data_IF_924850489948
#
_entry.id   IF_924850489948
#
_cell.length_a   1.000
_cell.length_b   1.000
_cell.length_c   1.000
_cell.angle_alpha   90.00
_cell.angle_beta   90.00
_cell.angle_gamma   90.00
#
_symmetry.space_group_name_H-M   'P 1'
#
loop_
_entity.id
_entity.type
_entity.pdbx_description
1 polymer ?
#
# COMPACT_ATOMS: atom_id res chain seq x y z
N UNK A 1 5.81 30.28 38.75
CA UNK A 1 4.39 29.96 40.40
C UNK A 1 3.35 30.37 39.51
N UNK A 2 2.28 29.81 39.93
CA UNK A 2 1.03 30.70 39.82
C UNK A 2 0.56 31.72 40.44
N UNK A 3 -0.04 32.41 40.48
CA UNK A 3 -0.82 33.60 41.15
C UNK A 3 -0.37 32.78 42.66
N UNK A 4 -0.95 32.02 43.38
CA UNK A 4 -0.86 31.23 44.44
C UNK A 4 0.03 30.82 45.43
N UNK A 5 1.70 31.08 44.44
CA UNK A 5 2.85 30.41 44.96
C UNK A 5 2.72 29.05 44.41
N UNK A 6 2.11 28.10 43.66
CA UNK A 6 2.55 27.39 43.49
C UNK A 6 2.92 26.57 42.52
N UNK A 7 4.29 25.84 42.54
CA UNK A 7 5.57 25.26 41.82
C UNK A 7 4.54 24.92 40.08
N UNK A 8 4.92 25.16 39.31
CA UNK A 8 4.42 24.95 37.77
C UNK A 8 4.93 24.05 37.37
N UNK A 9 4.69 23.09 36.69
CA UNK A 9 5.21 21.48 36.53
C UNK A 9 5.08 21.31 34.90
N UNK A 10 3.96 22.19 34.67
CA UNK A 10 3.89 22.12 32.99
C UNK A 10 3.19 23.74 32.25
N UNK A 11 3.67 23.72 31.22
CA UNK A 11 3.05 25.20 30.67
C UNK A 11 1.93 24.38 29.85
N UNK A 12 0.98 24.74 29.46
CA UNK A 12 -0.44 24.97 28.61
C UNK A 12 -0.42 25.72 27.29
N UNK A 13 -0.84 25.38 26.06
CA UNK A 13 -1.31 26.47 24.87
C UNK A 13 -1.99 25.74 24.14
N UNK A 14 -3.35 25.92 23.61
CA UNK A 14 -4.32 25.70 22.82
C UNK A 14 -4.51 26.18 21.47
N UNK A 15 -4.49 25.38 20.82
CA UNK A 15 -5.09 25.85 19.66
C UNK A 15 -6.20 25.57 18.79
N UNK A 16 -7.40 26.59 18.74
CA UNK A 16 -8.47 26.11 18.16
C UNK A 16 -8.55 26.95 17.00
N UNK A 17 -8.63 25.96 15.40
CA UNK A 17 -8.45 26.65 14.11
C UNK A 17 -9.51 25.95 13.38
N UNK A 18 -9.99 26.22 12.71
CA UNK A 18 -10.33 25.51 10.69
C UNK A 18 -9.16 25.16 9.63
N UNK A 19 -8.81 23.56 9.37
CA UNK A 19 -8.38 23.11 8.37
C UNK A 19 -9.44 22.64 6.99
N UNK A 20 -8.50 23.09 5.94
CA UNK A 20 -9.15 22.38 4.86
C UNK A 20 -9.10 20.91 5.13
N UNK A 21 -8.17 20.19 5.31
CA UNK A 21 -8.30 18.73 5.50
C UNK A 21 -6.77 18.51 6.64
N UNK A 22 -6.88 16.67 6.45
CA UNK A 22 -5.48 16.57 7.29
C UNK A 22 -4.24 16.76 6.98
N UNK A 23 -4.04 16.68 5.40
CA UNK A 23 -2.76 17.05 4.54
C UNK A 23 -2.27 18.68 5.15
N UNK A 24 -3.11 19.78 5.72
CA UNK A 24 -2.70 20.92 6.13
C UNK A 24 -2.35 21.56 7.42
N UNK A 25 -2.63 19.98 8.55
CA UNK A 25 -2.82 20.69 9.84
C UNK A 25 -1.12 20.71 10.02
N UNK A 26 -0.43 20.05 9.74
CA UNK A 26 1.45 20.62 9.88
C UNK A 26 1.37 22.35 9.81
N UNK A 27 0.97 22.87 8.75
CA UNK A 27 1.17 23.97 8.06
C UNK A 27 0.07 25.25 9.40
N UNK A 28 -0.92 25.12 9.25
CA UNK A 28 -1.50 25.60 10.30
C UNK A 28 -1.12 25.30 11.49
N UNK A 29 -0.30 24.66 12.19
CA UNK A 29 0.39 24.57 13.54
C UNK A 29 1.02 25.51 13.65
N UNK A 30 1.95 25.30 12.27
CA UNK A 30 3.52 26.43 12.43
C UNK A 30 3.17 27.78 12.41
N UNK A 31 1.77 27.86 11.70
CA UNK A 31 1.34 29.50 11.40
C UNK A 31 0.92 30.10 12.29
N UNK A 32 0.39 29.08 13.72
CA UNK A 32 -0.14 29.92 14.92
C UNK A 32 0.60 30.39 15.82
N UNK A 33 2.42 29.16 15.78
CA UNK A 33 3.20 29.61 16.81
C UNK A 33 3.72 30.77 16.87
N UNK A 34 3.78 31.02 18.10
CA UNK A 34 4.15 32.68 18.82
C UNK A 34 5.79 32.17 19.73
N UNK A 35 6.79 33.21 19.82
CA UNK A 35 7.90 33.17 20.88
C UNK A 35 7.39 34.00 21.73
N UNK A 36 6.35 34.09 22.49
CA UNK A 36 5.94 35.22 23.33
C UNK A 36 6.02 34.60 24.83
N UNK A 37 5.98 33.27 24.89
CA UNK A 37 5.47 32.62 26.02
C UNK A 37 6.50 32.21 26.68
N UNK A 38 6.46 31.72 27.66
CA UNK A 38 7.58 31.46 28.81
C UNK A 38 7.92 30.66 29.97
N UNK A 39 8.08 29.95 30.31
CA UNK A 39 8.34 28.40 31.36
C UNK A 39 9.47 28.73 32.07
N UNK A 40 9.57 28.60 33.59
CA UNK A 40 10.02 28.69 34.71
C UNK A 40 9.91 27.07 35.35
N UNK A 41 10.80 26.16 35.00
CA UNK A 41 10.54 24.89 36.05
C UNK A 41 10.70 25.18 37.07
N UNK A 42 9.98 24.63 38.34
CA UNK A 42 10.81 24.37 39.32
C UNK A 42 12.10 23.72 39.71
N UNK A 43 13.11 24.76 40.52
CA UNK A 43 14.51 24.55 40.30
C UNK A 43 15.30 24.25 38.99
N UNK A 44 14.78 24.87 37.95
CA UNK A 44 15.46 25.41 36.94
C UNK A 44 15.07 27.12 35.98
N UNK A 45 16.09 27.52 35.63
CA UNK A 45 16.42 29.02 34.69
C UNK A 45 14.61 28.92 33.74
N UNK A 46 14.32 30.02 33.91
CA UNK A 46 13.34 30.29 33.01
C UNK A 46 13.65 30.31 31.23
N UNK A 47 13.03 29.75 30.65
CA UNK A 47 13.28 29.57 29.12
C UNK A 47 12.44 30.50 28.48
N UNK A 48 12.15 30.96 27.01
CA UNK A 48 11.11 31.18 25.98
C UNK A 48 11.13 30.00 25.43
N UNK A 49 9.61 30.10 24.99
CA UNK A 49 9.29 29.29 23.98
C UNK A 49 8.38 29.21 23.09
N UNK A 50 8.30 29.00 22.08
CA UNK A 50 7.27 28.69 20.90
C UNK A 50 5.85 28.31 20.74
N UNK A 51 5.03 28.56 22.02
CA UNK A 51 3.59 27.97 21.80
C UNK A 51 2.42 28.51 20.53
N UNK A 52 1.90 27.34 20.46
CA UNK A 52 0.75 27.60 19.38
C UNK A 52 -0.18 29.17 20.35
N UNK A 53 -0.90 29.64 19.24
CA UNK A 53 -1.28 30.64 19.61
C UNK A 53 -2.48 30.89 18.93
N UNK A 54 -2.55 31.95 18.01
CA UNK A 54 -3.84 32.33 17.21
C UNK A 54 -3.34 32.02 15.61
N UNK A 55 -4.25 31.55 14.86
CA UNK A 55 -4.25 31.03 13.71
C UNK A 55 -4.96 31.95 12.92
N UNK A 56 -4.81 33.31 11.73
CA UNK A 56 -5.15 34.02 11.09
C UNK A 56 -5.69 33.24 9.83
N UNK A 57 -5.77 32.49 9.24
CA UNK A 57 -5.87 32.03 7.86
C UNK A 57 -4.85 32.56 6.95
N UNK A 58 -4.78 31.48 5.90
CA UNK A 58 -3.79 32.36 4.73
C UNK A 58 -4.36 33.62 3.76
N UNK A 59 -3.96 34.43 3.70
CA UNK A 59 -4.72 36.37 3.26
C UNK A 59 -4.89 35.50 1.64
N UNK A 60 -6.11 35.69 1.23
CA UNK A 60 -6.31 35.12 -0.43
C UNK A 60 -6.75 34.04 -0.67
N UNK A 61 -6.82 32.62 0.31
CA UNK A 61 -7.25 31.41 0.13
C UNK A 61 -9.06 31.12 0.22
N UNK A 62 -9.63 31.42 -1.45
CA UNK A 62 -11.34 30.90 -0.84
C UNK A 62 -11.09 29.38 -0.93
N UNK A 63 -10.95 28.58 -0.66
CA UNK A 63 -10.74 26.86 -0.14
C UNK A 63 -11.63 27.15 1.29
N UNK A 64 -12.38 25.68 1.13
CA UNK A 64 -13.99 25.63 2.02
C UNK A 64 -13.03 24.69 3.32
N UNK A 65 -13.15 25.42 4.49
CA UNK A 65 -12.75 25.11 5.31
C UNK A 65 -13.70 23.77 6.09
N UNK A 66 -12.84 22.52 6.11
CA UNK A 66 -13.80 21.70 6.38
C UNK A 66 -13.68 20.60 7.35
N UNK A 67 -12.51 20.87 8.44
CA UNK A 67 -12.29 20.06 9.62
C UNK A 67 -12.06 21.11 11.01
N UNK A 68 -12.60 20.91 11.96
CA UNK A 68 -12.35 21.79 13.11
C UNK A 68 -11.03 20.57 13.41
N UNK A 69 -10.21 21.46 14.48
CA UNK A 69 -8.96 21.26 14.69
C UNK A 69 -8.57 22.10 15.98
N UNK A 70 -8.82 20.82 17.24
CA UNK A 70 -8.02 21.21 18.37
C UNK A 70 -6.56 20.62 18.73
N UNK A 71 -5.84 21.82 19.04
CA UNK A 71 -4.37 21.28 19.59
C UNK A 71 -4.35 21.55 20.82
N UNK A 72 -3.68 20.60 21.37
CA UNK A 72 -3.11 20.54 23.10
C UNK A 72 -1.64 20.63 23.40
N UNK A 73 -0.93 22.43 23.61
CA UNK A 73 0.48 21.66 23.81
C UNK A 73 0.77 22.06 24.73
N UNK A 74 1.90 20.82 25.34
CA UNK A 74 1.99 20.67 26.71
C UNK A 74 3.66 21.05 26.76
N UNK A 75 4.02 22.13 27.75
CA UNK A 75 5.60 22.44 27.58
C UNK A 75 6.14 21.94 29.04
N UNK A 76 7.21 21.30 29.14
CA UNK A 76 7.49 19.96 30.32
C UNK A 76 8.77 20.40 30.17
N UNK A 77 9.50 19.78 31.47
CA UNK A 77 10.91 19.54 31.40
C UNK A 77 11.08 18.05 32.28
N UNK A 78 12.41 17.47 31.22
CA UNK A 78 12.62 16.18 31.00
C UNK A 78 13.29 15.25 32.46
N UNK A 79 12.80 14.45 32.38
CA UNK A 79 12.01 13.45 32.12
C UNK A 79 10.55 13.75 32.77
N UNK A 80 9.56 13.56 31.80
CA UNK A 80 7.88 13.38 32.00
C UNK A 80 7.39 12.45 32.02
N UNK A 81 6.16 11.92 31.99
CA UNK A 81 5.10 10.99 31.47
C UNK A 81 3.71 12.06 31.27
N UNK A 82 3.15 11.23 30.21
CA UNK A 82 2.43 12.17 29.49
C UNK A 82 1.12 11.33 29.08
N UNK A 83 0.22 11.57 29.07
CA UNK A 83 -1.04 10.06 28.97
C UNK A 83 -2.35 10.60 28.24
N UNK A 84 -2.96 10.11 27.10
CA UNK A 84 -3.94 10.80 26.50
C UNK A 84 -5.05 9.40 26.57
N UNK A 85 -6.23 9.70 27.17
CA UNK A 85 -7.37 8.92 27.12
C UNK A 85 -8.66 9.11 26.30
N UNK A 86 -8.81 8.49 25.63
CA UNK A 86 -10.18 8.17 25.40
C UNK A 86 -11.45 7.82 26.16
N UNK A 87 -12.52 7.68 26.02
CA UNK A 87 -13.60 7.46 26.80
C UNK A 87 -14.99 7.61 26.19
N UNK A 88 -15.45 6.02 25.90
CA UNK A 88 -16.25 6.13 24.89
C UNK A 88 -17.91 6.13 25.76
N UNK A 89 -18.61 7.63 25.70
CA UNK A 89 -19.89 7.45 26.63
C UNK A 89 -20.66 6.20 26.38
N UNK A 90 -21.02 5.67 25.46
CA UNK A 90 -21.60 4.35 24.89
C UNK A 90 -21.44 2.82 26.33
N UNK A 91 -20.23 3.21 26.95
CA UNK A 91 -19.70 2.45 27.91
C UNK A 91 -19.69 2.92 29.08
N UNK A 92 -21.10 2.91 30.17
CA UNK A 92 -21.47 3.66 31.18
C UNK A 92 -20.89 2.65 32.55
N UNK A 93 -20.45 1.44 32.39
CA UNK A 93 -20.37 0.55 33.98
C UNK A 93 -18.78 0.39 33.66
N UNK A 94 -17.59 1.70 33.72
CA UNK A 94 -16.33 0.89 33.72
C UNK A 94 -15.81 1.33 35.03
N UNK A 95 -15.17 -0.43 35.63
CA UNK A 95 -14.79 -0.46 36.90
C UNK A 95 -13.46 0.25 37.07
N UNK A 96 -12.14 1.06 35.79
CA UNK A 96 -11.45 1.73 36.39
C UNK A 96 -11.35 2.73 35.04
N UNK A 97 -10.37 3.75 35.04
CA UNK A 97 -10.09 4.34 34.11
C UNK A 97 -8.75 3.62 33.74
N UNK A 98 -8.17 3.98 32.07
CA UNK A 98 -7.30 3.32 31.61
C UNK A 98 -6.08 4.36 31.53
N UNK A 99 -5.50 4.77 33.13
CA UNK A 99 -4.24 5.76 33.21
C UNK A 99 -3.39 5.16 34.20
N UNK A 100 -2.58 6.05 34.43
CA UNK A 100 -0.98 5.54 35.60
C UNK A 100 -0.88 3.85 35.79
N UNK A 101 -1.18 3.66 36.67
CA UNK A 101 -0.78 2.26 37.43
C UNK A 101 -1.54 1.10 36.65
N UNK A 102 -2.67 1.79 36.34
CA UNK A 102 -3.69 0.18 35.55
C UNK A 102 -3.11 0.52 33.98
N UNK A 103 -2.80 1.41 33.33
CA UNK A 103 -1.97 1.74 32.24
C UNK A 103 -0.95 0.61 31.83
N UNK A 104 -0.09 0.80 33.07
CA UNK A 104 1.05 0.23 33.31
C UNK A 104 0.80 -1.16 33.13
N UNK A 105 0.31 -1.89 34.30
CA UNK A 105 0.18 -3.18 34.79
C UNK A 105 -0.85 -3.91 33.17
N UNK A 106 -1.60 -3.49 32.20
CA UNK A 106 -2.24 -3.61 31.03
C UNK A 106 -0.97 -3.49 30.03
N UNK A 107 -0.26 -2.69 29.75
CA UNK A 107 0.88 -2.86 29.27
C UNK A 107 1.82 -4.00 29.02
N UNK A 108 2.92 -4.33 30.22
CA UNK A 108 2.90 -5.16 30.96
C UNK A 108 2.25 -6.67 30.35
N UNK A 109 1.35 -6.91 31.04
CA UNK A 109 0.22 -7.99 30.57
C UNK A 109 0.39 -8.03 28.99
N UNK A 110 0.37 -7.06 28.18
CA UNK A 110 -0.11 -7.39 27.09
C UNK A 110 1.22 -7.09 26.10
N UNK A 111 2.32 -6.53 26.21
CA UNK A 111 3.80 -7.48 25.75
C UNK A 111 4.60 -8.61 26.48
N UNK A 112 4.05 -9.05 27.59
CA UNK A 112 4.36 -10.57 27.78
C UNK A 112 3.40 -10.99 27.21
N UNK A 113 2.24 -11.29 26.75
CA UNK A 113 0.95 -11.69 25.97
C UNK A 113 1.32 -11.81 24.56
N UNK A 114 1.97 -10.58 23.89
CA UNK A 114 2.47 -10.72 22.43
C UNK A 114 3.50 -11.75 22.30
N UNK A 115 4.34 -11.17 23.23
CA UNK A 115 5.96 -12.24 23.10
C UNK A 115 5.98 -13.87 23.13
N UNK A 116 4.18 -14.03 24.08
CA UNK A 116 3.97 -15.75 23.91
C UNK A 116 3.27 -15.82 22.67
N UNK A 117 2.60 -15.20 22.05
CA UNK A 117 1.74 -15.24 21.42
C UNK A 117 2.91 -15.50 19.59
N UNK A 118 3.80 -14.51 19.48
CA UNK A 118 4.78 -14.92 18.78
C UNK A 118 5.50 -15.91 18.38
N UNK A 119 6.34 -16.35 19.70
CA UNK A 119 7.05 -17.54 20.13
C UNK A 119 5.91 -18.55 19.44
N UNK A 120 4.90 -18.56 20.09
CA UNK A 120 3.66 -19.83 19.85
C UNK A 120 3.67 -19.95 17.96
N UNK A 121 3.51 -18.54 17.39
CA UNK A 121 3.11 -18.55 16.03
C UNK A 121 4.14 -18.77 15.14
N UNK A 122 5.61 -18.35 15.63
CA UNK A 122 6.37 -18.58 14.48
C UNK A 122 7.64 -19.73 14.94
N UNK A 123 7.46 -20.05 16.44
CA UNK A 123 8.73 -20.76 17.06
C UNK A 123 9.93 -20.67 16.77
N UNK A 124 10.71 -19.44 17.03
CA UNK A 124 12.05 -18.50 16.25
C UNK A 124 12.98 -19.39 17.49
N UNK A 125 12.42 -19.28 18.77
CA UNK A 125 13.57 -19.48 19.89
C UNK A 125 13.63 -21.20 19.52
N UNK A 126 12.85 -22.16 19.34
CA UNK A 126 12.40 -23.66 19.19
C UNK A 126 13.33 -23.55 17.83
N UNK A 127 13.42 -22.74 16.84
CA UNK A 127 14.36 -23.09 15.81
C UNK A 127 15.61 -22.84 16.00
N UNK A 128 16.06 -22.19 16.50
CA UNK A 128 17.38 -22.10 16.96
C UNK A 128 17.90 -20.63 17.31
N UNK A 129 16.99 -19.69 16.35
CA UNK A 129 17.42 -18.24 16.22
C UNK A 129 17.69 -17.57 17.57
N UNK A 130 18.85 -16.45 18.24
CA UNK A 130 19.54 -15.45 18.58
C UNK A 130 18.32 -14.92 19.50
N UNK A 131 18.16 -14.31 20.83
CA UNK A 131 17.34 -13.06 20.87
C UNK A 131 17.56 -12.40 20.43
N UNK A 132 18.76 -12.02 19.37
CA UNK A 132 18.60 -10.49 18.93
C UNK A 132 17.66 -10.95 17.52
N UNK A 133 18.24 -11.92 16.74
CA UNK A 133 17.65 -12.42 15.56
C UNK A 133 15.30 -12.13 16.19
N UNK A 134 15.41 -13.05 17.33
CA UNK A 134 14.18 -13.44 17.65
C UNK A 134 13.48 -11.51 17.95
N UNK A 135 14.30 -10.60 18.15
CA UNK A 135 13.66 -9.20 18.75
C UNK A 135 13.53 -8.89 17.46
N UNK A 136 14.39 -8.71 16.56
CA UNK A 136 14.11 -8.14 15.37
C UNK A 136 12.93 -8.72 14.54
N UNK A 137 12.68 -10.17 14.34
CA UNK A 137 11.60 -10.13 14.11
C UNK A 137 10.36 -9.90 14.76
N UNK A 138 10.53 -9.84 15.89
CA UNK A 138 9.06 -9.25 16.89
C UNK A 138 9.11 -7.88 15.75
N UNK A 139 10.52 -6.61 15.64
CA UNK A 139 10.10 -5.65 15.46
C UNK A 139 9.71 -5.35 13.47
N UNK A 140 9.87 -6.73 13.02
CA UNK A 140 9.57 -6.83 11.47
C UNK A 140 8.05 -6.48 11.35
N UNK A 141 7.15 -7.65 12.14
CA UNK A 141 5.90 -8.02 12.52
C UNK A 141 5.12 -6.70 13.20
N UNK A 142 5.41 -6.17 14.15
CA UNK A 142 5.00 -5.01 14.81
C UNK A 142 5.07 -4.11 13.95
N UNK A 143 5.77 -3.29 13.11
CA UNK A 143 5.85 -2.29 11.83
C UNK A 143 5.31 -2.86 11.04
N UNK A 144 5.16 -3.74 10.78
CA UNK A 144 4.20 -4.46 9.50
C UNK A 144 2.83 -3.94 9.90
N UNK A 145 2.60 -4.33 11.24
CA UNK A 145 0.65 -3.85 11.66
C UNK A 145 0.79 -2.97 12.12
N UNK A 146 1.84 -2.33 12.19
CA UNK A 146 1.87 -0.65 12.61
C UNK A 146 1.46 0.03 11.13
N UNK A 147 1.81 -0.49 10.43
CA UNK A 147 1.79 0.39 8.99
C UNK A 147 0.55 0.05 8.27
N UNK A 148 -0.26 -0.83 9.36
CA UNK A 148 -1.60 -0.62 8.59
C UNK A 148 -2.52 0.48 8.52
N UNK A 149 -3.25 0.93 7.69
CA UNK A 149 -3.83 1.85 7.85
C UNK A 149 -5.27 2.04 7.36
N UNK A 150 -6.40 2.68 7.54
CA UNK A 150 -7.74 2.69 6.85
C UNK A 150 -7.83 4.05 6.10
N UNK A 151 -8.37 3.62 4.93
CA UNK A 151 -8.30 4.69 3.61
C UNK A 151 -9.72 4.58 3.00
N UNK A 152 -10.02 6.09 2.49
CA UNK A 152 -11.57 6.41 2.14
C UNK A 152 -11.57 7.41 0.79
N UNK A 153 -12.16 7.19 0.27
CA UNK A 153 -12.21 8.33 -0.97
C UNK A 153 -12.55 7.79 -2.63
N UNK A 154 -12.65 8.49 -3.45
CA UNK A 154 -12.77 8.25 -5.24
C UNK A 154 -11.06 7.99 -5.78
N UNK A 155 -11.44 6.92 -6.69
CA UNK A 155 -9.93 7.12 -7.30
C UNK A 155 -10.43 7.33 -8.51
N UNK A 156 -9.28 8.14 -9.00
CA UNK A 156 -9.02 8.74 -10.79
C UNK A 156 -8.66 7.55 -11.38
N UNK A 157 -9.64 7.18 -12.60
CA UNK A 157 -9.60 5.60 -13.02
C UNK A 157 -9.87 6.36 -15.04
N UNK A 158 -8.72 5.77 -15.49
CA UNK A 158 -9.18 5.75 -16.92
C UNK A 158 -9.25 4.72 -17.90
N UNK A 159 -10.47 4.31 -18.21
CA UNK A 159 -10.63 2.97 -19.35
C UNK A 159 -10.57 3.35 -20.46
N UNK A 160 -10.51 2.68 -21.59
CA UNK A 160 -10.04 2.56 -22.99
C UNK A 160 -11.61 3.39 -23.47
N UNK A 161 -13.04 3.24 -22.25
CA UNK A 161 -14.20 3.09 -22.98
C UNK A 161 -14.35 4.66 -22.58
N UNK A 162 -13.66 5.83 -22.32
CA UNK A 162 -13.66 7.13 -22.04
C UNK A 162 -12.66 7.88 -22.16
N UNK A 163 -13.03 9.25 -22.81
CA UNK A 163 -12.09 9.98 -23.02
C UNK A 163 -11.47 11.01 -22.48
N UNK A 164 -11.91 11.02 -21.14
CA UNK A 164 -11.09 11.39 -20.23
C UNK A 164 -10.89 10.79 -18.95
N UNK A 165 -10.19 11.02 -17.71
CA UNK A 165 -10.16 10.01 -16.63
C UNK A 165 -11.57 10.81 -15.41
N UNK A 166 -11.82 9.89 -14.85
CA UNK A 166 -12.97 10.22 -14.20
C UNK A 166 -13.10 9.47 -12.65
N UNK A 167 -13.93 10.37 -11.66
CA UNK A 167 -13.63 9.86 -10.45
C UNK A 167 -14.72 8.46 -10.66
N UNK A 168 -14.06 7.31 -9.69
CA UNK A 168 -14.99 6.04 -9.51
C UNK A 168 -15.66 6.78 -8.61
N UNK A 169 -16.52 5.52 -7.90
CA UNK A 169 -17.42 5.88 -6.37
C UNK A 169 -16.44 5.16 -5.02
N UNK A 170 -16.63 6.65 -4.28
CA UNK A 170 -15.61 6.26 -2.96
C UNK A 170 -16.14 5.31 -2.20
N UNK A 171 -14.49 4.51 -1.93
CA UNK A 171 -14.57 2.98 -1.60
C UNK A 171 -13.61 3.03 -0.21
N UNK A 172 -14.02 2.25 0.62
CA UNK A 172 -12.89 2.56 2.03
C UNK A 172 -11.58 1.00 1.85
N UNK A 173 -11.01 1.36 2.31
CA UNK A 173 -9.40 0.25 2.16
C UNK A 173 -8.88 0.38 3.83
N UNK A 174 -8.90 -0.93 3.87
CA UNK A 174 -8.17 -0.93 5.33
C UNK A 174 -6.90 -1.94 4.32
N UNK A 175 -5.92 -2.02 4.46
CA UNK A 175 -4.96 -2.46 4.54
C UNK A 175 -3.26 -2.10 4.47
N UNK A 176 -2.24 -2.82 4.39
CA UNK A 176 -0.50 -2.66 4.79
C UNK A 176 -0.66 -1.40 3.61
N UNK A 177 0.38 -0.93 4.03
CA UNK A 177 1.47 0.28 3.06
C UNK A 177 2.73 -0.56 3.32
N UNK A 178 3.90 -0.17 2.03
CA UNK A 178 4.85 -0.95 1.62
C UNK A 178 5.87 0.37 2.48
N UNK A 179 5.63 1.60 3.22
CA UNK A 179 6.57 2.49 3.85
C UNK A 179 5.45 3.62 4.16
N UNK A 180 5.51 3.65 5.91
CA UNK A 180 4.98 5.06 6.36
C UNK A 180 5.31 5.89 5.51
N UNK A 181 6.60 6.42 5.50
CA UNK A 181 7.40 7.59 4.86
C UNK A 181 7.01 7.76 3.61
N UNK A 182 7.23 7.07 2.47
CA UNK A 182 7.14 7.15 0.98
C UNK A 182 6.33 6.87 0.43
N UNK A 183 5.25 5.72 0.71
CA UNK A 183 4.40 5.31 0.00
C UNK A 183 3.35 5.16 0.98
N UNK A 184 2.78 5.50 2.01
CA UNK A 184 1.22 5.81 3.08
C UNK A 184 0.15 5.74 2.50
N UNK A 185 0.00 4.33 1.28
CA UNK A 185 -1.36 4.18 0.26
C UNK A 185 -1.00 2.49 0.25
N UNK A 186 -2.20 1.84 -0.32
CA UNK A 186 -2.30 0.48 -0.97
C UNK A 186 -1.80 0.36 -1.94
N UNK A 187 -0.92 -0.60 -2.58
CA UNK A 187 -0.27 -1.04 -3.58
C UNK A 187 -0.94 -2.80 -4.06
N UNK A 188 -1.18 -3.31 -4.50
CA UNK A 188 -2.15 -4.42 -4.93
C UNK A 188 -1.09 -5.86 -4.94
N UNK A 189 -0.08 -5.43 -5.59
CA UNK A 189 1.06 -6.76 -5.87
C UNK A 189 1.40 -6.76 -4.21
N UNK A 190 2.35 -5.51 -3.46
CA UNK A 190 2.73 -5.59 -2.37
C UNK A 190 2.06 -6.01 -1.19
N UNK A 191 0.76 -5.69 -1.30
CA UNK A 191 -0.34 -6.26 -0.26
C UNK A 191 -0.36 -7.62 -0.19
N UNK A 192 -0.39 -8.75 -1.13
CA UNK A 192 -0.09 -10.15 -1.29
C UNK A 192 0.99 -10.58 -0.64
N UNK A 193 2.21 -10.14 -0.33
CA UNK A 193 3.75 -10.33 0.05
C UNK A 193 3.39 -9.79 1.59
N UNK A 194 2.42 -8.63 2.22
CA UNK A 194 2.15 -8.27 3.83
C UNK A 194 1.30 -9.20 4.08
N UNK A 195 0.40 -9.80 3.48
CA UNK A 195 -0.56 -10.60 3.53
C UNK A 195 0.19 -12.38 4.09
N UNK A 196 1.26 -12.31 2.99
CA UNK A 196 1.79 -13.68 3.40
C UNK A 196 2.70 -13.69 4.90
N UNK A 197 3.03 -12.43 5.56
CA UNK A 197 3.21 -12.65 7.03
C UNK A 197 2.23 -12.39 7.90
N UNK A 198 1.15 -11.17 7.38
CA UNK A 198 -0.36 -10.98 8.78
C UNK A 198 -0.84 -12.53 8.80
N UNK A 199 -1.21 -13.09 7.53
CA UNK A 199 -1.89 -14.24 7.78
C UNK A 199 -1.78 -15.36 8.68
N UNK A 200 -0.49 -15.31 8.81
CA UNK A 200 0.62 -16.18 9.59
C UNK A 200 0.30 -15.90 11.60
N UNK A 201 -0.01 -14.64 11.53
CA UNK A 201 -0.51 -13.88 12.64
C UNK A 201 -1.73 -13.69 13.26
N UNK A 202 -2.71 -13.40 12.27
CA UNK A 202 -3.95 -13.10 12.14
C UNK A 202 -4.61 -13.56 10.84
N UNK A 203 -5.33 -15.02 10.52
CA UNK A 203 -5.57 -14.95 9.28
C UNK A 203 -6.87 -14.16 9.27
N UNK A 204 -8.02 -13.93 9.82
CA UNK A 204 -9.14 -13.44 10.02
C UNK A 204 -8.59 -11.78 9.57
N UNK A 205 -8.25 -11.42 10.23
CA UNK A 205 -7.41 -9.70 9.65
C UNK A 205 -7.22 -9.86 8.20
N UNK A 206 -6.18 -10.47 7.66
CA UNK A 206 -6.13 -10.41 6.31
C UNK A 206 -7.68 -10.94 5.39
N UNK A 207 -7.99 -11.92 5.70
CA UNK A 207 -9.66 -11.76 4.78
C UNK A 207 -10.42 -10.60 5.20
N UNK A 208 -10.23 -9.65 6.13
CA UNK A 208 -10.57 -8.73 6.06
C UNK A 208 -10.47 -7.51 5.05
N UNK A 209 -8.83 -7.79 5.19
CA UNK A 209 -7.61 -6.95 4.09
C UNK A 209 -8.05 -7.10 2.21
N UNK A 210 -8.40 -8.83 2.49
CA UNK A 210 -8.32 -9.12 1.26
C UNK A 210 -9.85 -8.69 0.71
N UNK A 211 -10.76 -8.31 1.64
CA UNK A 211 -12.08 -8.20 1.20
C UNK A 211 -12.36 -6.87 0.66
N UNK A 212 -11.29 -5.71 1.49
CA UNK A 212 -11.61 -4.32 1.31
C UNK A 212 -11.24 -3.98 0.48
N UNK A 213 -9.85 -4.99 -0.60
CA UNK A 213 -9.11 -4.72 -1.75
C UNK A 213 -10.35 -4.80 -2.86
N UNK A 214 -11.07 -6.07 -2.86
CA UNK A 214 -11.55 -6.88 -3.70
C UNK A 214 -13.19 -6.66 -3.85
N UNK A 215 -13.18 -4.83 -3.22
CA UNK A 215 -14.55 -4.02 -3.24
C UNK A 215 -14.24 -2.31 -3.36
N UNK A 216 -13.31 -2.92 -4.22
CA UNK A 216 -12.82 -1.69 -4.87
C UNK A 216 -12.59 -1.98 -6.32
N UNK A 217 -13.33 -3.32 -6.80
CA UNK A 217 -12.90 -4.15 -8.13
C UNK A 217 -14.27 -3.05 -8.80
N UNK A 218 -13.89 -2.72 -10.08
CA UNK A 218 -14.71 -2.41 -11.00
C UNK A 218 -16.02 -3.36 -11.67
N UNK A 219 -16.37 -3.45 -12.22
CA UNK A 219 -17.55 -4.04 -12.91
C UNK A 219 -16.63 -5.08 -14.23
N UNK A 220 -15.69 -4.58 -14.75
CA UNK A 220 -15.47 -5.39 -15.77
C UNK A 220 -13.89 -6.47 -15.00
N UNK A 221 -14.25 -6.54 -13.27
CA UNK A 221 -13.01 -7.35 -12.50
C UNK A 221 -12.02 -6.56 -12.26
N UNK A 222 -11.16 -5.34 -12.81
CA UNK A 222 -9.89 -4.78 -12.58
C UNK A 222 -10.03 -3.78 -11.42
N UNK A 223 -8.74 -4.16 -10.87
CA UNK A 223 -8.81 -3.55 -9.18
C UNK A 223 -7.71 -2.48 -9.50
N UNK A 224 -7.70 -1.34 -9.45
CA UNK A 224 -6.60 -0.46 -9.66
C UNK A 224 -4.77 -0.93 -8.51
N UNK A 225 -4.25 -0.73 -9.46
CA UNK A 225 -2.86 -1.13 -8.92
C UNK A 225 -2.02 -0.18 -7.33
N UNK A 226 -2.18 0.79 -7.68
CA UNK A 226 -2.36 2.26 -6.41
C UNK A 226 -3.31 2.86 -5.84
N UNK A 227 -3.66 2.96 -4.80
CA UNK A 227 -5.00 3.29 -4.33
C UNK A 227 -4.65 4.39 -3.74
N UNK A 228 -5.35 5.59 -3.87
CA UNK A 228 -4.78 6.77 -3.75
C UNK A 228 -6.14 7.75 -3.73
N UNK A 229 -6.40 7.27 -2.26
CA UNK A 229 -8.19 7.76 -1.40
C UNK A 229 -7.85 8.65 -0.71
N UNK A 230 -8.19 9.90 -1.26
CA UNK A 230 -8.43 10.66 -0.11
C UNK A 230 -7.51 12.17 -0.19
N UNK A 231 -7.23 13.18 0.53
CA UNK A 231 -6.41 13.76 0.20
C UNK A 231 -5.23 14.04 0.70
N UNK A 232 -5.06 13.10 1.87
CA UNK A 232 -3.75 12.98 2.64
C UNK A 232 -3.02 12.05 1.61
N UNK A 233 -3.60 11.07 0.90
CA UNK A 233 -2.72 10.09 -0.18
C UNK A 233 -2.57 10.79 -1.04
N UNK A 234 -3.16 11.89 -1.97
CA UNK A 234 -2.84 12.08 -3.30
C UNK A 234 -2.07 13.56 -2.94
N UNK A 235 -1.55 14.10 -1.41
CA UNK A 235 -1.00 14.96 -1.37
C UNK A 235 0.36 14.70 -1.48
N UNK A 236 0.72 13.25 -1.37
CA UNK A 236 1.89 12.46 -1.44
C UNK A 236 2.18 11.89 -2.34
N UNK A 237 1.21 12.02 -4.05
CA UNK A 237 1.83 11.31 -5.21
C UNK A 237 2.25 12.51 -6.19
N UNK A 238 3.39 12.36 -6.99
CA UNK A 238 2.98 13.59 -8.19
C UNK A 238 1.52 13.35 -9.07
N UNK A 239 1.24 14.18 -9.23
CA UNK A 239 0.12 14.22 -10.22
C UNK A 239 0.09 13.30 -11.51
N UNK A 240 1.13 13.26 -12.25
CA UNK A 240 1.19 12.32 -13.07
C UNK A 240 1.32 10.71 -13.16
N UNK A 241 1.20 10.28 -11.50
CA UNK A 241 0.97 8.98 -11.51
C UNK A 241 -0.46 8.64 -10.88
N UNK A 242 -1.33 10.19 -10.24
CA UNK A 242 -2.88 9.96 -9.94
C UNK A 242 -3.41 9.04 -10.65
N UNK A 243 -3.65 9.11 -11.82
CA UNK A 243 -4.24 8.30 -12.33
C UNK A 243 -4.46 6.70 -12.93
N UNK A 244 -5.16 6.38 -12.34
CA UNK A 244 -4.68 4.78 -12.59
C UNK A 244 -5.76 4.39 -14.28
N UNK A 245 -5.33 3.40 -14.73
CA UNK A 245 -5.44 3.09 -16.36
C UNK A 245 -6.46 1.85 -16.11
N UNK A 246 -7.18 1.36 -16.55
CA UNK A 246 -7.61 0.41 -15.83
C UNK A 246 -7.49 -0.66 -17.30
N UNK A 247 -6.99 -0.65 -18.40
CA UNK A 247 -5.70 -1.95 -18.84
C UNK A 247 -4.62 -2.50 -18.22
N UNK A 248 -4.27 -1.55 -17.34
CA UNK A 248 -2.91 -1.90 -16.58
C UNK A 248 -3.05 -2.70 -15.24
N UNK A 249 -2.24 -4.10 -15.70
CA UNK A 249 -2.65 -5.10 -14.62
C UNK A 249 -1.67 -5.06 -13.66
N UNK A 250 -1.76 -5.74 -12.35
CA UNK A 250 -0.17 -5.65 -11.71
C UNK A 250 -0.63 -7.35 -11.37
N UNK A 251 1.02 -7.89 -10.87
CA UNK A 251 0.82 -9.04 -10.35
C UNK A 251 0.08 -9.42 -9.02
N UNK A 252 -0.89 -10.57 -9.70
CA UNK A 252 -1.92 -11.23 -8.74
C UNK A 252 -2.05 -11.83 -7.57
N UNK A 253 -1.06 -11.23 -6.48
CA UNK A 253 -0.36 -12.10 -5.69
C UNK A 253 -1.54 -12.31 -4.42
N UNK A 254 -2.21 -11.85 -4.45
CA UNK A 254 -3.29 -12.56 -3.80
C UNK A 254 -3.44 -14.15 -3.51
N UNK A 255 -3.43 -14.27 -5.31
CA UNK A 255 -3.45 -15.80 -4.89
C UNK A 255 -2.19 -16.65 -4.04
N UNK A 256 -1.27 -15.88 -3.50
CA UNK A 256 -0.82 -16.76 -2.99
C UNK A 256 -0.53 -16.66 -1.20
N UNK A 257 -1.32 -15.67 -1.32
CA UNK A 257 -2.49 -15.50 0.41
C UNK A 257 -3.08 -16.47 -0.01
N UNK A 258 -3.95 -16.28 -0.61
CA UNK A 258 -5.25 -17.45 -0.30
C UNK A 258 -4.66 -19.19 -0.58
N UNK A 259 -3.34 -19.40 -1.56
CA UNK A 259 -3.13 -20.77 -1.53
C UNK A 259 -2.26 -20.87 -0.06
N UNK A 260 -1.81 -19.91 0.05
CA UNK A 260 -1.33 -19.95 1.71
C UNK A 260 -2.67 -20.26 3.26
N UNK A 261 -3.51 -19.59 2.63
CA UNK A 261 -4.77 -19.67 3.95
C UNK A 261 -5.31 -20.85 3.46
N UNK A 262 -5.46 -21.48 2.11
CA UNK A 262 -6.53 -22.47 2.54
C UNK A 262 -5.60 -23.65 2.56
N UNK A 263 -4.35 -23.81 2.44
CA UNK A 263 -3.57 -24.55 2.88
C UNK A 263 -3.47 -25.21 4.87
N UNK A 264 -3.75 -23.65 5.02
CA UNK A 264 -3.43 -23.60 6.52
C UNK A 264 -5.48 -24.16 6.78
N UNK A 265 -6.14 -24.12 6.43
CA UNK A 265 -7.45 -24.50 6.24
C UNK A 265 -7.78 -23.26 7.10
N UNK A 266 -7.78 -21.80 7.43
CA UNK A 266 -7.89 -21.20 8.18
C UNK A 266 -8.94 -20.37 7.43
N UNK A 267 -9.55 -20.52 6.12
CA UNK A 267 -10.63 -20.22 5.54
C UNK A 267 -12.35 -20.67 5.77
N UNK A 268 -12.97 -19.88 6.04
CA UNK A 268 -14.38 -20.35 6.72
C UNK A 268 -14.54 -20.71 4.93
N UNK A 269 -15.82 -21.41 5.31
CA UNK A 269 -16.34 -22.01 3.75
C UNK A 269 -17.29 -20.88 3.35
N UNK A 270 -17.89 -19.89 4.17
CA UNK A 270 -19.14 -18.59 4.00
C UNK A 270 -18.13 -17.62 3.56
N UNK A 271 -16.83 -17.75 3.93
CA UNK A 271 -16.10 -16.55 3.21
C UNK A 271 -15.72 -16.97 1.77
N UNK A 272 -15.19 -18.18 2.06
CA UNK A 272 -14.92 -18.84 0.51
C UNK A 272 -16.21 -18.27 -0.89
N UNK A 273 -17.12 -18.48 0.07
CA UNK A 273 -18.57 -19.03 -1.45
C UNK A 273 -18.59 -17.18 -1.52
N UNK A 274 -18.49 -16.35 -0.58
CA UNK A 274 -18.74 -14.72 -1.00
C UNK A 274 -17.54 -14.20 -1.81
N UNK A 275 -16.46 -14.96 -1.63
CA UNK A 275 -15.12 -14.10 -2.61
C UNK A 275 -15.23 -14.38 -3.53
N UNK A 276 -15.59 -15.87 -3.70
CA UNK A 276 -15.68 -16.57 -4.98
C UNK A 276 -15.84 -15.94 -6.34
N UNK A 277 -17.33 -15.07 -6.20
CA UNK A 277 -17.71 -14.10 -7.42
C UNK A 277 -16.88 -13.23 -7.71
N UNK A 278 -16.06 -12.65 -6.77
CA UNK A 278 -15.13 -11.79 -7.25
C UNK A 278 -13.95 -12.08 -7.89
N UNK A 279 -13.41 -13.17 -7.26
CA UNK A 279 -12.13 -13.89 -7.80
C UNK A 279 -12.44 -14.20 -8.95
N UNK A 280 -13.95 -14.87 -9.70
CA UNK A 280 -13.56 -14.97 -10.93
C UNK A 280 -13.63 -14.37 -11.51
N UNK A 281 -14.09 -12.73 -10.92
CA UNK A 281 -14.54 -11.34 -11.95
C UNK A 281 -12.81 -10.65 -12.39
N UNK A 282 -12.11 -10.95 -10.90
CA UNK A 282 -10.48 -10.84 -11.27
C UNK A 282 -9.70 -11.72 -12.28
N UNK A 283 -9.48 -13.17 -11.85
CA UNK A 283 -9.08 -13.93 -12.85
C UNK A 283 -9.70 -13.88 -14.10
N UNK A 284 -10.96 -13.44 -14.55
CA UNK A 284 -11.54 -13.15 -15.84
C UNK A 284 -10.92 -12.40 -16.21
N UNK A 285 -10.54 -11.34 -15.95
CA UNK A 285 -10.15 -9.76 -16.26
C UNK A 285 -8.51 -9.97 -16.67
N UNK A 286 -7.89 -10.58 -16.38
CA UNK A 286 -6.14 -11.16 -16.93
C UNK A 286 -6.47 -11.73 -17.96
N UNK A 287 -7.44 -12.96 -17.67
CA UNK A 287 -7.72 -13.68 -19.23
C UNK A 287 -8.63 -12.83 -20.11
N UNK A 288 -9.01 -11.90 -20.06
CA UNK A 288 -9.34 -10.80 -21.43
C UNK A 288 -8.51 -10.44 -22.28
N UNK A 289 -7.68 -9.30 -20.64
CA UNK A 289 -7.24 -8.23 -21.24
C UNK A 289 -5.92 -8.23 -21.51
N UNK A 290 -4.66 -9.42 -20.64
CA UNK A 290 -3.57 -9.71 -20.31
C UNK A 290 -3.10 -10.94 -21.34
N UNK A 291 -4.26 -11.44 -22.02
CA UNK A 291 -4.02 -12.72 -22.74
C UNK A 291 -3.13 -12.36 -24.13
N UNK A 292 -1.85 -13.05 -24.61
CA UNK A 292 -1.06 -12.94 -25.35
C UNK A 292 -1.97 -12.98 -26.74
N UNK A 293 -0.91 -13.14 -28.20
CA UNK A 293 -1.61 -12.99 -29.32
C UNK A 293 -1.61 -15.00 -29.45
N UNK A 294 -0.74 -15.67 -28.82
CA UNK A 294 -0.42 -17.67 -28.90
C UNK A 294 -1.51 -17.85 -27.57
N UNK A 295 -2.15 -19.29 -28.02
CA UNK A 295 -3.02 -20.09 -26.71
C UNK A 295 -1.85 -19.61 -25.49
N UNK A 296 -2.41 -19.86 -24.20
CA UNK A 296 -1.38 -19.86 -23.17
C UNK A 296 -0.35 -18.91 -23.07
N UNK A 297 -0.19 -17.93 -23.79
CA UNK A 297 0.69 -16.83 -23.43
C UNK A 297 -0.08 -15.78 -22.82
N UNK A 298 0.93 -14.57 -22.43
CA UNK A 298 0.10 -13.49 -21.71
C UNK A 298 1.46 -12.41 -21.97
N UNK A 299 0.95 -11.00 -21.92
CA UNK A 299 1.18 -9.79 -22.41
C UNK A 299 1.02 -8.96 -21.73
N UNK A 300 2.03 -8.40 -20.51
CA UNK A 300 1.46 -6.92 -19.77
C UNK A 300 1.22 -6.00 -21.03
N UNK A 301 0.15 -5.43 -20.44
CA UNK A 301 -0.28 -3.82 -20.96
C UNK A 301 0.21 -2.70 -20.79
N UNK A 302 -0.14 -1.42 -20.93
CA UNK A 302 0.71 -0.35 -20.43
C UNK A 302 1.86 0.19 -20.86
N UNK A 303 3.13 -0.90 -21.43
CA UNK A 303 4.52 -0.78 -21.78
C UNK A 303 4.37 0.27 -22.53
N UNK A 304 5.15 1.83 -22.56
CA UNK A 304 5.36 2.98 -23.18
C UNK A 304 6.28 2.41 -24.84
N UNK A 305 5.76 2.64 -25.74
CA UNK A 305 6.08 2.52 -27.14
C UNK A 305 7.22 3.89 -27.80
N UNK A 306 7.29 4.80 -27.43
CA UNK A 306 8.31 5.51 -27.18
C UNK A 306 9.71 5.50 -26.77
N UNK A 307 10.83 5.08 -27.74
CA UNK A 307 11.98 4.16 -27.47
C UNK A 307 13.24 5.59 -27.44
N UNK A 308 12.39 6.71 -27.61
CA UNK A 308 13.69 8.12 -27.19
C UNK A 308 13.59 8.68 -25.93
N UNK A 309 12.83 8.71 -25.40
CA UNK A 309 12.54 8.88 -23.50
C UNK A 309 13.42 7.69 -23.15
N UNK A 310 13.63 6.54 -23.50
CA UNK A 310 14.10 5.10 -22.30
C UNK A 310 15.14 4.68 -23.36
N UNK A 311 16.04 4.43 -22.49
CA UNK A 311 16.86 3.02 -22.87
C UNK A 311 16.26 1.84 -23.25
N UNK A 312 15.53 1.29 -22.37
CA UNK A 312 14.44 0.39 -23.02
C UNK A 312 12.92 0.94 -22.33
N UNK A 313 11.76 1.00 -22.44
CA UNK A 313 10.71 1.00 -22.22
C UNK A 313 10.13 0.25 -20.81
N UNK A 314 9.63 0.86 -20.20
CA UNK A 314 9.09 0.67 -18.78
C UNK A 314 8.34 -0.52 -18.44
N UNK A 315 7.76 -1.21 -17.71
CA UNK A 315 6.68 -2.05 -17.69
C UNK A 315 6.35 -2.41 -16.24
N UNK A 316 5.72 -1.11 -15.76
CA UNK A 316 5.07 -0.96 -14.89
C UNK A 316 4.37 -1.69 -14.11
N UNK A 317 3.49 -2.22 -14.84
CA UNK A 317 2.22 -3.12 -15.17
C UNK A 317 2.54 -4.51 -14.19
N UNK A 318 4.30 -4.72 -14.54
CA UNK A 318 4.95 -5.83 -14.17
C UNK A 318 5.11 -5.99 -12.75
N UNK A 319 5.13 -4.82 -11.86
CA UNK A 319 5.74 -4.44 -10.43
C UNK A 319 7.29 -4.22 -10.52
N UNK A 320 7.85 -4.82 -11.91
CA UNK A 320 9.65 -5.00 -12.29
C UNK A 320 9.83 -3.45 -13.22
N UNK A 321 9.46 -2.50 -12.76
CA UNK A 321 9.47 -1.21 -13.19
C UNK A 321 10.83 -1.09 -14.62
N UNK A 322 11.74 -1.38 -14.31
CA UNK A 322 12.72 -1.01 -15.60
C UNK A 322 13.62 -2.12 -15.47
N UNK A 323 12.91 -3.76 -15.13
CA UNK A 323 13.53 -4.60 -15.96
C UNK A 323 13.98 -5.13 -17.38
N UNK A 324 15.27 -5.36 -18.05
CA UNK A 324 14.48 -5.03 -19.01
C UNK A 324 14.21 -5.98 -20.26
N UNK A 325 13.03 -5.44 -21.01
CA UNK A 325 12.25 -6.97 -21.97
C UNK A 325 12.76 -6.15 -23.31
N UNK A 326 12.34 -6.68 -24.12
CA UNK A 326 12.32 -6.55 -26.35
C UNK A 326 12.36 -4.85 -25.78
N UNK A 327 13.28 -4.62 -26.91
CA UNK A 327 13.63 -2.97 -27.35
C UNK A 327 12.42 -2.39 -27.48
N UNK A 328 11.82 -3.31 -28.43
CA UNK A 328 10.89 -2.10 -29.21
C UNK A 328 9.53 -3.10 -29.04
N UNK A 329 8.46 -2.66 -28.19
CA UNK A 329 7.76 -3.37 -27.65
C UNK A 329 6.43 -2.73 -28.76
N UNK A 330 5.85 -4.11 -28.73
CA UNK A 330 4.61 -4.93 -29.77
C UNK A 330 4.08 -5.79 -29.21
N UNK A 331 2.67 -6.19 -29.96
CA UNK A 331 1.88 -7.00 -29.70
C UNK A 331 2.19 -7.88 -29.43
N UNK A 332 3.37 -8.77 -30.11
CA UNK A 332 4.13 -10.04 -30.34
C UNK A 332 4.30 -10.27 -28.99
N UNK A 333 4.79 -9.76 -28.28
CA UNK A 333 5.91 -9.77 -26.85
C UNK A 333 5.06 -11.16 -26.03
N UNK A 334 6.00 -11.76 -25.24
CA UNK A 334 5.02 -12.97 -24.48
C UNK A 334 6.13 -12.67 -23.11
N UNK A 335 5.18 -12.63 -22.40
CA UNK A 335 6.06 -11.96 -20.41
C UNK A 335 5.99 -13.32 -19.81
N UNK A 336 7.41 -14.11 -19.23
CA UNK A 336 7.00 -15.15 -18.96
C UNK A 336 6.74 -15.30 -17.28
N UNK A 337 7.13 -13.96 -16.25
CA UNK A 337 6.35 -13.92 -15.51
C UNK A 337 5.03 -13.31 -15.49
N UNK A 338 4.23 -12.76 -15.98
CA UNK A 338 3.09 -12.79 -16.00
C UNK A 338 2.29 -14.27 -16.24
N UNK A 339 3.00 -15.48 -17.65
CA UNK A 339 2.47 -16.72 -17.78
C UNK A 339 2.71 -17.67 -16.28
N UNK A 340 3.65 -17.15 -15.94
CA UNK A 340 3.71 -17.98 -14.72
C UNK A 340 2.65 -17.55 -12.88
N UNK A 341 2.42 -16.10 -13.03
CA UNK A 341 1.21 -15.59 -12.37
C UNK A 341 0.22 -16.08 -12.75
N UNK A 342 -0.53 -16.48 -14.01
CA UNK A 342 -1.40 -16.75 -14.51
C UNK A 342 -1.26 -18.47 -14.15
N UNK A 343 -0.43 -19.52 -13.92
CA UNK A 343 -0.60 -20.62 -13.60
C UNK A 343 -0.42 -21.15 -12.05
N UNK A 344 -0.37 -19.89 -11.57
CA UNK A 344 -0.43 -20.09 -10.06
C UNK A 344 -1.79 -19.03 -9.72
N UNK A 345 -2.77 -18.66 -10.42
CA UNK A 345 -3.75 -18.04 -10.05
C UNK A 345 -4.65 -19.26 -10.66
N UNK A 346 -4.79 -20.00 -11.89
CA UNK A 346 -5.16 -21.01 -12.45
C UNK A 346 -5.28 -22.01 -11.14
N UNK A 347 -3.94 -22.25 -10.27
CA UNK A 347 -4.20 -23.62 -10.26
C UNK A 347 -5.17 -23.06 -8.33
N UNK A 348 -5.05 -22.04 -8.12
CA UNK A 348 -5.78 -21.74 -6.68
C UNK A 348 -7.49 -21.34 -6.93
N UNK A 349 -7.64 -21.06 -8.28
CA UNK A 349 -9.03 -21.15 -8.50
C UNK A 349 -9.59 -22.33 -8.89
N UNK A 350 -8.83 -23.41 -9.30
CA UNK A 350 -9.34 -24.65 -9.72
C UNK A 350 -9.77 -25.68 -8.01
N UNK A 351 -9.09 -25.06 -7.10
CA UNK A 351 -9.07 -25.37 -5.66
C UNK A 351 -9.76 -25.09 -5.12
N UNK A 352 -10.05 -23.54 -4.84
CA UNK A 352 -10.94 -22.26 -4.50
C UNK A 352 -12.45 -22.83 -5.41
N UNK A 353 -12.73 -23.56 -6.59
CA UNK A 353 -14.08 -23.69 -6.91
C UNK A 353 -14.36 -24.84 -6.29
N UNK A 354 -13.13 -25.97 -6.23
CA UNK A 354 -13.68 -27.44 -5.53
C UNK A 354 -14.49 -27.33 -4.27
N UNK A 355 -13.60 -26.19 -3.81
CA UNK A 355 -13.78 -26.22 -2.03
C UNK A 355 -15.23 -25.27 -1.69
N UNK A 356 -15.83 -24.64 -2.83
CA UNK A 356 -17.15 -24.23 -2.68
C UNK A 356 -17.81 -24.94 -3.36
N UNK A 357 -17.81 -25.92 -4.20
CA UNK A 357 -18.63 -26.20 -5.00
C UNK A 357 -19.10 -26.26 -6.30
N UNK A 358 -18.40 -25.27 -6.87
CA UNK A 358 -18.65 -24.32 -8.12
C UNK A 358 -18.06 -25.43 -9.21
N UNK A 359 -18.16 -25.42 -10.68
CA UNK A 359 -17.85 -25.80 -11.57
C UNK A 359 -16.21 -24.93 -11.38
N UNK A 360 -15.24 -25.67 -11.62
CA UNK A 360 -13.99 -25.57 -12.03
C UNK A 360 -12.98 -26.05 -13.20
N UNK A 361 -13.81 -27.30 -13.82
CA UNK A 361 -12.73 -27.63 -15.06
C UNK A 361 -12.23 -26.96 -15.80
N UNK A 362 -12.33 -25.34 -16.26
CA UNK A 362 -11.46 -24.70 -16.83
C UNK A 362 -10.74 -24.13 -16.36
N UNK A 363 -10.47 -23.87 -14.76
CA UNK A 363 -9.01 -23.32 -14.07
C UNK A 363 -8.46 -24.90 -14.15
N UNK A 364 -9.00 -26.08 -14.17
CA UNK A 364 -8.10 -27.20 -13.65
C UNK A 364 -7.11 -27.02 -15.46
N UNK A 365 -8.14 -27.20 -16.25
CA UNK A 365 -7.15 -26.95 -17.34
C UNK A 365 -6.22 -26.28 -17.52
N UNK A 366 -6.93 -24.71 -17.28
CA UNK A 366 -5.58 -23.43 -17.52
C UNK A 366 -4.62 -23.87 -16.79
N UNK A 367 -4.27 -24.79 -15.45
CA UNK A 367 -3.65 -25.09 -14.75
C UNK A 367 -2.93 -25.94 -15.14
N UNK A 368 -3.04 -26.98 -15.71
CA UNK A 368 -2.59 -27.84 -16.12
C UNK A 368 -1.96 -27.36 -17.81
N UNK A 369 -2.70 -26.94 -18.17
CA UNK A 369 -1.63 -26.51 -19.63
C UNK A 369 -0.81 -25.36 -19.59
N UNK A 370 -0.81 -24.51 -18.16
CA UNK A 370 0.32 -23.71 -17.89
C UNK A 370 1.41 -24.11 -17.44
N UNK A 371 1.18 -25.05 -16.70
CA UNK A 371 2.08 -26.07 -15.85
C UNK A 371 3.06 -27.25 -16.80
N UNK A 372 2.38 -27.43 -18.17
CA UNK A 372 2.98 -28.00 -19.12
C UNK A 372 4.63 -27.98 -19.58
N UNK A 373 5.15 -28.37 -19.02
CA UNK A 373 7.19 -27.99 -19.67
C UNK A 373 7.03 -27.85 -20.82
N UNK A 374 6.40 -28.96 -22.11
CA UNK A 374 6.93 -28.90 -22.99
C UNK A 374 6.02 -27.30 -23.61
N UNK A 375 5.18 -27.18 -23.53
CA UNK A 375 4.62 -26.00 -23.75
C UNK A 375 5.15 -24.46 -23.16
N UNK A 376 5.93 -24.26 -21.87
CA UNK A 376 6.24 -23.34 -21.38
C UNK A 376 8.03 -23.61 -21.93
N UNK A 377 8.50 -24.52 -22.38
CA UNK A 377 9.90 -24.23 -23.51
C UNK A 377 9.50 -24.05 -25.29
N UNK A 378 8.53 -24.44 -25.62
CA UNK A 378 7.92 -23.88 -27.24
C UNK A 378 7.36 -22.56 -27.04
N UNK A 379 7.18 -21.61 -25.90
CA UNK A 379 7.03 -19.93 -26.27
C UNK A 379 8.39 -19.78 -24.96
N UNK A 380 8.84 -20.16 -24.21
CA UNK A 380 9.31 -19.18 -23.69
C UNK A 380 11.29 -19.49 -23.32
N UNK A 381 11.52 -20.82 -23.57
CA UNK A 381 12.96 -21.52 -23.73
C UNK A 381 13.73 -21.20 -24.84
N UNK A 382 15.09 -20.64 -24.53
CA UNK A 382 15.89 -20.21 -25.53
C UNK A 382 17.04 -20.74 -25.14
N UNK A 383 17.23 -21.84 -26.84
CA UNK A 383 18.63 -22.06 -26.43
C UNK A 383 19.47 -21.71 -26.34
N UNK A 384 19.45 -20.53 -26.99
CA UNK A 384 21.07 -19.39 -27.32
C UNK A 384 21.51 -19.13 -25.84
N UNK A 385 20.18 -18.67 -24.81
CA UNK A 385 20.47 -18.03 -23.57
C UNK A 385 20.58 -19.76 -22.50
N UNK A 386 19.98 -20.51 -22.84
CA UNK A 386 19.82 -21.61 -22.16
C UNK A 386 19.16 -21.68 -20.90
N UNK A 387 18.14 -20.67 -21.07
CA UNK A 387 17.49 -19.82 -19.93
C UNK A 387 15.94 -19.76 -20.41
N UNK A 388 14.38 -19.69 -20.07
CA UNK A 388 13.49 -18.89 -20.08
C UNK A 388 13.39 -17.54 -20.09
N UNK A 389 13.28 -16.98 -21.21
CA UNK A 389 13.00 -15.41 -21.35
C UNK A 389 11.80 -15.12 -21.88
N UNK A 390 11.50 -13.83 -21.79
CA UNK A 390 10.44 -12.81 -22.10
C UNK A 390 11.21 -13.00 -24.06
N UNK A 391 9.89 -13.31 -24.62
CA UNK A 391 10.17 -13.30 -26.15
C UNK A 391 9.81 -11.65 -26.34
N UNK A 392 9.67 -11.28 -27.97
CA UNK A 392 9.41 -10.14 -28.74
C UNK A 392 11.01 -9.43 -29.11
N UNK A 393 10.17 -8.14 -30.29
CA UNK A 393 11.51 -7.54 -31.23
C UNK A 393 12.20 -6.76 -30.27
N UNK A 394 13.49 -7.48 -30.47
CA UNK A 394 14.94 -7.00 -29.49
C UNK A 394 15.82 -6.78 -30.22
N UNK A 395 16.39 -6.05 -29.60
CA UNK A 395 18.52 -5.68 -30.46
C UNK A 395 19.07 -5.15 -28.98
N UNK A 396 20.40 -5.96 -28.92
CA UNK A 396 21.37 -5.38 -28.05
C UNK A 396 21.84 -3.87 -28.54
N UNK A 397 21.49 -3.44 -29.47
CA UNK A 397 22.37 -2.26 -30.00
C UNK A 397 21.31 -1.11 -29.97
N UNK A 398 20.99 -0.99 -28.23
CA UNK A 398 21.09 0.46 -27.99
C UNK A 398 21.69 1.14 -26.81
N UNK A 399 21.63 2.63 -27.27
CA UNK A 399 22.48 3.53 -26.41
C UNK A 399 21.89 4.74 -26.15
N UNK A 400 22.14 4.95 -25.15
CA UNK A 400 21.67 6.69 -24.75
C UNK A 400 22.69 7.76 -25.19
N UNK A 401 22.51 8.06 -26.51
CA UNK A 401 23.40 9.57 -26.59
C UNK A 401 22.95 10.89 -26.07
N UNK A 402 24.27 11.27 -25.75
CA UNK A 402 23.62 13.00 -25.75
C UNK A 402 23.61 13.04 -27.34
N UNK A 403 22.27 14.37 -27.54
CA UNK A 403 21.28 14.78 -28.63
C UNK A 403 22.69 15.95 -29.09
N UNK A 404 23.34 15.53 -30.53
CA UNK A 404 24.24 16.18 -31.03
C UNK A 404 23.58 17.57 -31.66
N UNK A 405 22.87 18.55 -30.99
CA UNK A 405 22.36 19.39 -31.69
C UNK A 405 23.16 19.66 -33.55
N UNK A 406 22.66 19.58 -34.08
CA UNK A 406 23.49 20.32 -35.33
C UNK A 406 23.21 22.05 -35.60
N UNK A 407 24.56 22.51 -34.97
CA UNK A 407 24.59 23.61 -35.97
C UNK A 407 23.37 24.46 -36.49
N UNK A 408 22.20 25.26 -36.45
CA UNK A 408 21.31 25.44 -37.99
C UNK A 408 22.31 25.91 -38.98
N UNK A 409 22.05 25.89 -40.44
CA UNK A 409 23.24 26.28 -41.54
C UNK A 409 23.03 27.94 -41.49
N UNK A 410 24.46 28.33 -41.47
CA UNK A 410 24.41 29.55 -41.59
C UNK A 410 23.63 30.55 -42.26
N UNK A 411 22.96 31.33 -41.32
CA UNK A 411 21.47 32.38 -41.58
C UNK A 411 20.39 31.77 -40.96
N UNK A 412 20.44 30.47 -40.03
CA UNK A 412 18.70 30.64 -39.98
C UNK A 412 18.73 30.62 -38.38
N UNK A 413 17.66 31.12 -37.59
CA UNK A 413 17.48 31.82 -35.87
C UNK A 413 17.26 30.25 -35.34
N UNK A 414 18.14 30.20 -33.99
CA UNK A 414 17.77 28.56 -33.11
C UNK A 414 16.17 28.42 -33.30
N UNK A 415 16.09 27.42 -32.88
CA UNK A 415 14.69 27.53 -31.87
C UNK A 415 14.73 27.46 -30.46
#
# INVERSE_FOLDING_TARGET
TTEAGTPLYARYNHLQAMAEGLHHLTDVVKSSLSPRFSYAPPGLPKHHYFGVDVYHGRAGDNRELRSQLLVHQVTVAVPCRVEVAFESGSVPDRPDRLLADTLTRELDKHVATFERRFEETFGLSRKGFSGQEQHFAQALLSNMLGGMGYFYGPSLVQSPHTEAPQLYPAGALFTAVPSRSFFPRGFLWDEGFHQLLLARWDPALSQEVIAHWFDLMNVEGWIPREQILGDEALAKVPPEFVVQHSQAGNPPTFFLVLQQLLGQGAVEQDYLRRIYPRLRSWYGWYNLTQVGTLPYTFRWRGRDRDTQLFLNPKTLTSGLDDYPRASHPSEDERHLDLRCWMAVASAVMAEVATRVGEPGSDYTHMAERLADIGLLEQHHWSEALSTFADYGNHTQAVALERERLRPPPPGQPLP
#
